data_IF_585113742763
#
_entry.id   IF_585113742763
#
_cell.length_a   1.000
_cell.length_b   1.000
_cell.length_c   1.000
_cell.angle_alpha   90.00
_cell.angle_beta   90.00
_cell.angle_gamma   90.00
#
_symmetry.space_group_name_H-M   'P 1'
#
loop_
_entity.id
_entity.type
_entity.pdbx_description
1 polymer ?
#
# COMPACT_ATOMS: atom_id res chain seq x y z
N UNK A 1 -18.44 9.21 -34.61
CA UNK A 1 -17.31 10.44 -33.59
C UNK A 1 -18.27 11.58 -33.47
N UNK A 2 -19.29 11.74 -34.18
CA UNK A 2 -20.03 13.43 -33.74
C UNK A 2 -20.93 12.47 -32.75
N UNK A 3 -21.77 11.50 -32.37
CA UNK A 3 -22.42 11.24 -31.55
C UNK A 3 -21.89 10.67 -30.13
N UNK A 4 -20.23 10.59 -29.80
CA UNK A 4 -19.55 10.51 -28.81
C UNK A 4 -19.58 12.23 -28.23
N UNK A 5 -19.32 12.86 -28.98
CA UNK A 5 -19.11 14.34 -28.25
C UNK A 5 -19.93 15.16 -27.78
N UNK A 6 -21.14 14.78 -28.21
CA UNK A 6 -22.73 15.28 -27.51
C UNK A 6 -22.81 14.43 -26.29
N UNK A 7 -22.41 13.26 -25.87
CA UNK A 7 -22.79 12.59 -24.72
C UNK A 7 -22.38 13.11 -23.50
N UNK A 8 -20.20 13.47 -23.59
CA UNK A 8 -19.07 13.80 -22.67
C UNK A 8 -19.91 14.82 -22.43
N UNK A 9 -20.27 15.96 -23.59
CA UNK A 9 -20.64 17.63 -23.10
C UNK A 9 -21.93 17.06 -22.62
N UNK A 10 -23.05 16.88 -22.41
CA UNK A 10 -24.38 16.44 -21.40
C UNK A 10 -24.35 15.85 -20.29
N UNK A 11 -23.30 14.98 -20.13
CA UNK A 11 -23.27 14.59 -19.04
C UNK A 11 -22.04 15.47 -17.88
N UNK A 12 -21.25 16.48 -18.17
CA UNK A 12 -20.72 17.33 -18.10
C UNK A 12 -21.27 18.81 -17.33
N UNK A 13 -22.13 18.88 -17.85
CA UNK A 13 -23.43 19.64 -17.39
C UNK A 13 -24.60 19.46 -16.38
N UNK A 14 -24.51 18.10 -16.49
CA UNK A 14 -25.54 17.36 -15.09
C UNK A 14 -24.42 17.40 -13.95
N UNK A 15 -23.43 17.26 -14.28
CA UNK A 15 -22.70 17.46 -12.99
C UNK A 15 -21.68 18.80 -12.00
N UNK A 16 -22.06 19.83 -12.75
CA UNK A 16 -21.74 20.86 -12.53
C UNK A 16 -22.76 21.69 -11.70
N UNK A 17 -24.25 21.12 -11.66
CA UNK A 17 -25.17 21.47 -10.78
C UNK A 17 -25.44 20.92 -9.30
N UNK A 18 -24.53 19.46 -9.20
CA UNK A 18 -24.66 18.87 -7.91
C UNK A 18 -23.63 18.99 -7.20
N UNK A 19 -22.64 19.58 -7.61
CA UNK A 19 -21.14 20.16 -6.62
C UNK A 19 -21.22 20.81 -5.88
N UNK A 20 -22.10 21.99 -5.55
CA UNK A 20 -22.31 23.31 -4.28
C UNK A 20 -22.98 22.75 -3.25
N UNK A 21 -22.69 21.62 -2.98
CA UNK A 21 -23.33 21.71 -1.11
C UNK A 21 -21.94 20.88 -0.27
N UNK A 22 -21.53 21.90 0.28
CA UNK A 22 -20.51 21.76 1.25
C UNK A 22 -20.53 20.12 2.14
N UNK A 23 -19.55 19.55 2.19
CA UNK A 23 -20.02 18.52 3.29
C UNK A 23 -19.38 18.89 4.17
N UNK A 24 -19.51 18.23 5.67
CA UNK A 24 -19.02 18.61 7.20
C UNK A 24 -18.34 17.21 7.52
N UNK A 25 -16.96 18.19 7.53
CA UNK A 25 -15.75 16.82 8.47
C UNK A 25 -17.00 15.77 9.06
N UNK A 26 -16.43 14.79 9.17
CA UNK A 26 -16.77 13.44 10.40
C UNK A 26 -15.59 13.41 10.92
N UNK A 27 -16.16 13.41 12.67
CA UNK A 27 -15.26 13.15 13.70
C UNK A 27 -15.73 11.71 13.54
N UNK A 28 -14.04 11.46 14.13
CA UNK A 28 -13.71 9.85 14.39
C UNK A 28 -14.55 9.30 15.77
N UNK A 29 -15.44 8.70 15.70
CA UNK A 29 -15.84 7.29 16.73
C UNK A 29 -15.83 6.56 16.70
N UNK A 30 -14.73 6.00 17.93
CA UNK A 30 -14.83 4.19 18.37
C UNK A 30 -16.27 3.92 18.50
N UNK A 31 -16.14 2.39 17.80
CA UNK A 31 -17.44 1.74 18.30
C UNK A 31 -16.98 0.21 19.17
N UNK A 32 -17.72 -0.51 19.74
CA UNK A 32 -17.67 -1.40 20.16
C UNK A 32 -17.82 -3.15 18.82
N UNK A 33 -17.27 -3.53 18.94
CA UNK A 33 -17.82 -5.27 18.89
C UNK A 33 -19.14 -5.37 17.65
N UNK A 34 -19.46 -5.32 16.60
CA UNK A 34 -20.31 -6.26 15.73
C UNK A 34 -20.41 -7.50 15.70
N UNK A 35 -21.57 -7.92 16.34
CA UNK A 35 -22.00 -9.03 15.66
C UNK A 35 -22.53 -9.72 14.47
N UNK A 36 -22.05 -10.76 13.97
CA UNK A 36 -22.22 -11.88 12.90
C UNK A 36 -22.95 -11.68 11.75
N UNK A 37 -22.09 -11.57 10.90
CA UNK A 37 -22.84 -11.51 9.37
C UNK A 37 -23.54 -12.43 8.73
N UNK A 38 -24.88 -12.22 8.04
CA UNK A 38 -25.94 -13.27 7.76
C UNK A 38 -24.96 -14.04 6.84
N UNK A 39 -25.79 -15.13 6.76
CA UNK A 39 -25.31 -16.27 5.88
C UNK A 39 -24.62 -15.93 5.11
N UNK A 40 -23.20 -16.35 4.34
CA UNK A 40 -22.27 -15.26 2.97
C UNK A 40 -23.08 -15.90 1.70
N UNK A 41 -23.64 -15.12 1.31
CA UNK A 41 -24.12 -15.40 -0.19
C UNK A 41 -22.89 -15.66 -1.10
N UNK A 42 -22.97 -16.95 -1.36
CA UNK A 42 -21.72 -17.19 -2.53
C UNK A 42 -22.04 -15.92 -3.90
N UNK A 43 -20.91 -15.59 -4.66
CA UNK A 43 -20.92 -14.57 -5.67
C UNK A 43 -21.64 -15.51 -6.67
N UNK A 44 -21.88 -15.32 -7.47
CA UNK A 44 -22.41 -16.21 -8.67
C UNK A 44 -21.75 -15.93 -9.53
N UNK A 45 -21.86 -16.83 -10.92
CA UNK A 45 -21.21 -16.66 -12.29
C UNK A 45 -21.96 -15.19 -13.12
N UNK A 46 -23.05 -15.22 -12.45
CA UNK A 46 -23.73 -14.04 -13.29
C UNK A 46 -23.41 -12.36 -12.46
N UNK A 47 -22.97 -12.79 -11.63
CA UNK A 47 -22.71 -11.66 -10.59
C UNK A 47 -21.27 -11.26 -11.54
N UNK A 48 -20.55 -11.72 -11.04
CA UNK A 48 -18.71 -11.65 -11.81
C UNK A 48 -19.06 -11.05 -13.44
N UNK A 49 -19.71 -11.68 -13.98
CA UNK A 49 -20.09 -11.36 -15.29
C UNK A 49 -20.26 -9.92 -15.59
N UNK A 50 -21.69 -9.25 -14.88
CA UNK A 50 -21.43 -8.32 -14.19
C UNK A 50 -20.17 -7.38 -13.95
N UNK A 51 -19.72 -7.53 -13.01
CA UNK A 51 -18.43 -6.97 -12.75
C UNK A 51 -17.29 -6.80 -13.64
N UNK A 52 -17.63 -7.61 -14.58
CA UNK A 52 -16.47 -7.88 -15.36
C UNK A 52 -16.81 -6.63 -16.80
N UNK A 53 -18.01 -6.57 -16.94
CA UNK A 53 -18.50 -5.45 -17.85
C UNK A 53 -18.40 -3.81 -17.49
N UNK A 54 -18.87 -3.71 -15.87
CA UNK A 54 -17.65 -2.61 -15.11
C UNK A 54 -16.39 -2.16 -15.16
N UNK A 55 -15.48 -3.29 -14.82
CA UNK A 55 -14.21 -3.36 -14.87
C UNK A 55 -13.74 -3.17 -16.60
N UNK A 56 -14.68 -3.55 -17.92
CA UNK A 56 -14.35 -3.16 -19.03
C UNK A 56 -14.21 -2.31 -19.62
N UNK A 57 -15.23 -1.26 -18.72
CA UNK A 57 -15.67 0.13 -19.25
C UNK A 57 -15.08 0.99 -18.65
N UNK A 58 -14.40 0.69 -16.86
CA UNK A 58 -13.93 1.80 -16.60
C UNK A 58 -12.11 1.41 -16.81
N UNK A 59 -11.36 -0.15 -17.38
CA UNK A 59 -10.27 0.06 -18.39
C UNK A 59 -9.99 0.79 -19.26
N UNK A 60 -11.11 0.48 -20.20
CA UNK A 60 -11.46 1.37 -21.53
C UNK A 60 -11.15 2.86 -21.24
N UNK A 61 -11.55 3.20 -20.14
CA UNK A 61 -11.72 4.57 -19.79
C UNK A 61 -10.60 5.20 -19.30
N UNK A 62 -9.60 4.34 -18.63
CA UNK A 62 -8.23 4.97 -17.77
C UNK A 62 -6.95 4.63 -18.92
N UNK A 63 -7.58 3.35 -19.83
CA UNK A 63 -6.25 3.17 -20.38
C UNK A 63 -6.65 4.01 -21.96
N UNK A 64 -6.87 4.95 -21.86
CA UNK A 64 -7.15 6.03 -23.58
C UNK A 64 -6.41 7.02 -23.12
N UNK A 65 -5.41 6.94 -24.24
CA UNK A 65 -4.79 8.48 -24.34
C UNK A 65 -5.47 9.63 -23.95
N UNK A 66 -6.93 9.38 -24.42
CA UNK A 66 -7.77 10.68 -23.58
C UNK A 66 -7.62 11.08 -21.95
N UNK A 67 -7.77 9.92 -21.42
CA UNK A 67 -7.88 10.09 -19.90
C UNK A 67 -5.89 10.65 -19.63
N UNK A 68 -5.17 9.43 -20.46
CA UNK A 68 -3.96 9.66 -19.31
C UNK A 68 -3.53 11.41 -19.50
N UNK A 69 -3.68 12.31 -20.74
CA UNK A 69 -3.25 13.37 -21.14
C UNK A 69 -4.59 14.59 -19.85
N UNK A 70 -5.41 14.03 -19.51
CA UNK A 70 -6.31 14.79 -18.15
C UNK A 70 -5.34 14.98 -16.67
N UNK A 71 -5.58 16.21 -16.32
CA UNK A 71 -4.83 16.62 -14.99
C UNK A 71 -5.75 16.14 -13.95
N UNK A 72 -5.27 15.37 -12.99
CA UNK A 72 -5.81 14.48 -11.57
C UNK A 72 -7.94 15.71 -11.59
N UNK A 73 -7.94 16.46 -11.71
CA UNK A 73 -9.06 17.19 -11.21
C UNK A 73 -9.92 16.21 -12.76
N UNK A 74 -9.65 16.45 -13.80
CA UNK A 74 -10.32 15.92 -14.91
C UNK A 74 -10.27 14.55 -14.94
N UNK A 75 -9.34 14.13 -14.84
CA UNK A 75 -9.57 12.53 -13.97
C UNK A 75 -11.13 12.05 -13.54
N UNK A 76 -10.58 12.43 -12.22
CA UNK A 76 -11.66 12.44 -11.39
C UNK A 76 -13.71 13.12 -12.06
N UNK A 77 -13.06 13.81 -12.37
CA UNK A 77 -14.94 14.46 -13.21
C UNK A 77 -15.07 13.10 -14.38
N UNK A 78 -13.95 12.47 -15.11
CA UNK A 78 -14.66 11.62 -16.30
C UNK A 78 -14.56 10.16 -15.68
N UNK A 79 -13.94 9.82 -14.72
CA UNK A 79 -14.58 8.76 -13.70
C UNK A 79 -15.63 8.28 -12.89
N UNK A 80 -16.10 9.60 -12.39
CA UNK A 80 -17.45 10.37 -12.19
C UNK A 80 -18.60 9.67 -12.95
N UNK A 81 -18.07 10.59 -14.33
CA UNK A 81 -19.28 10.63 -15.56
C UNK A 81 -19.09 9.03 -15.83
N UNK A 82 -18.10 8.09 -15.80
CA UNK A 82 -18.26 7.01 -16.74
C UNK A 82 -19.35 6.27 -15.36
N UNK A 83 -18.73 6.33 -13.87
CA UNK A 83 -19.97 5.61 -13.08
C UNK A 83 -21.08 6.00 -12.98
N UNK A 84 -21.52 7.47 -13.21
CA UNK A 84 -23.00 7.24 -13.86
C UNK A 84 -23.60 6.79 -14.77
N UNK A 85 -23.07 6.55 -15.92
CA UNK A 85 -23.33 6.22 -17.17
C UNK A 85 -23.29 4.33 -16.82
N UNK A 86 -22.45 3.89 -16.09
CA UNK A 86 -22.70 2.47 -15.57
C UNK A 86 -23.77 2.05 -14.24
N UNK A 87 -24.18 3.13 -13.77
CA UNK A 87 -25.09 3.08 -12.76
C UNK A 87 -26.64 3.06 -13.46
N UNK A 88 -26.72 4.00 -14.49
CA UNK A 88 -28.06 4.26 -15.07
C UNK A 88 -28.11 2.80 -15.99
N UNK A 89 -26.96 2.27 -16.58
CA UNK A 89 -27.20 0.60 -16.54
C UNK A 89 -27.74 -0.20 -15.89
N UNK A 90 -27.55 0.32 -14.92
CA UNK A 90 -27.52 -0.76 -13.58
C UNK A 90 -26.44 -1.89 -12.91
N UNK A 91 -25.37 -1.44 -13.53
CA UNK A 91 -23.79 -2.22 -13.59
C UNK A 91 -22.95 -1.46 -12.16
N UNK A 92 -23.83 -0.36 -11.71
CA UNK A 92 -22.92 0.18 -10.55
C UNK A 92 -24.11 0.38 -9.65
N UNK A 93 -24.43 0.45 -8.18
CA UNK A 93 -25.12 0.71 -7.31
C UNK A 93 -25.22 2.07 -7.01
N UNK A 94 -27.15 2.15 -7.37
CA UNK A 94 -27.08 3.87 -7.00
C UNK A 94 -26.76 4.53 -5.64
N UNK A 95 -26.16 5.63 -5.18
CA UNK A 95 -25.67 6.15 -4.17
C UNK A 95 -24.68 5.33 -3.37
N UNK A 96 -24.07 4.36 -4.53
CA UNK A 96 -22.42 3.90 -4.10
C UNK A 96 -21.31 4.53 -4.50
N UNK A 97 -21.20 5.93 -5.28
CA UNK A 97 -20.32 6.54 -5.55
C UNK A 97 -19.42 7.68 -4.61
N UNK A 98 -18.52 7.43 -4.37
CA UNK A 98 -17.90 8.44 -3.44
C UNK A 98 -16.54 8.87 -4.23
N UNK A 99 -16.16 10.10 -3.31
CA UNK A 99 -14.92 10.54 -3.93
C UNK A 99 -14.38 10.69 -3.02
N UNK A 100 -12.80 10.11 -2.73
CA UNK A 100 -11.95 10.77 -1.53
C UNK A 100 -11.16 12.03 -1.87
N UNK A 101 -11.42 13.07 -1.17
CA UNK A 101 -10.60 14.20 -1.37
C UNK A 101 -9.66 14.53 -1.98
N UNK A 102 -8.09 13.87 -0.93
CA UNK A 102 -7.63 14.25 -1.76
C UNK A 102 -6.68 12.52 -2.29
N UNK A 103 -6.81 11.60 -2.44
CA UNK A 103 -6.56 10.31 -2.45
C UNK A 103 -6.71 9.99 -3.60
N UNK A 104 -7.22 10.66 -4.86
CA UNK A 104 -6.86 10.61 -6.07
C UNK A 104 -7.95 8.70 -6.63
N UNK A 105 -8.59 8.63 -5.94
CA UNK A 105 -9.74 7.05 -5.46
C UNK A 105 -10.76 7.76 -5.71
N UNK A 106 -11.45 6.99 -6.56
CA UNK A 106 -13.14 7.07 -6.88
C UNK A 106 -13.66 5.69 -6.75
N UNK A 107 -14.60 5.88 -5.30
CA UNK A 107 -15.03 4.12 -4.91
C UNK A 107 -16.73 3.85 -5.68
N UNK A 108 -16.83 2.72 -5.61
CA UNK A 108 -18.04 2.21 -5.88
C UNK A 108 -18.27 1.03 -5.49
N UNK A 109 -19.80 0.47 -5.47
CA UNK A 109 -20.38 -0.86 -5.41
C UNK A 109 -20.88 -1.11 -6.80
N UNK A 110 -20.73 -2.39 -7.00
CA UNK A 110 -20.94 -3.45 -7.67
C UNK A 110 -23.24 -3.74 -7.32
N UNK A 111 -23.63 -4.09 -8.27
CA UNK A 111 -24.90 -4.54 -7.66
C UNK A 111 -25.22 -5.59 -6.26
N UNK A 112 -24.10 -6.65 -6.98
CA UNK A 112 -23.89 -7.79 -6.08
C UNK A 112 -23.37 -7.61 -4.16
N UNK A 113 -23.39 -6.02 -4.20
CA UNK A 113 -22.50 -5.90 -3.61
C UNK A 113 -20.92 -5.62 -2.92
N UNK A 114 -20.56 -6.42 -3.98
CA UNK A 114 -18.95 -6.15 -4.04
C UNK A 114 -18.42 -4.93 -3.98
N UNK A 115 -17.27 -4.57 -3.79
CA UNK A 115 -16.60 -2.98 -4.03
C UNK A 115 -15.70 -2.93 -4.85
N UNK A 116 -15.96 -1.43 -5.49
CA UNK A 116 -15.06 -1.52 -7.04
C UNK A 116 -14.58 -0.04 -6.95
N UNK A 117 -13.13 0.20 -7.14
CA UNK A 117 -12.46 1.74 -7.15
C UNK A 117 -12.24 2.21 -8.67
N UNK A 118 -12.05 2.71 -8.53
CA UNK A 118 -11.02 3.53 -9.87
C UNK A 118 -9.95 4.53 -9.55
N UNK A 119 -8.72 4.42 -9.60
CA UNK A 119 -7.32 4.61 -8.99
C UNK A 119 -7.18 5.76 -10.08
N UNK A 120 -6.92 7.33 -9.96
CA UNK A 120 -6.84 7.91 -10.75
C UNK A 120 -5.84 8.00 -11.79
N UNK A 121 -4.89 7.68 -10.85
CA UNK A 121 -3.38 7.48 -11.93
C UNK A 121 -3.19 6.06 -11.91
N UNK A 122 -2.02 5.92 -12.51
CA UNK A 122 -1.86 4.40 -12.90
C UNK A 122 -1.30 3.84 -11.40
N UNK A 123 -2.00 2.62 -11.05
CA UNK A 123 -1.82 1.98 -9.77
C UNK A 123 -0.76 1.05 -10.14
N UNK A 124 -0.14 0.62 -10.71
CA UNK A 124 1.08 -0.11 -11.24
C UNK A 124 2.41 0.88 -11.27
N UNK A 125 2.34 1.83 -11.49
CA UNK A 125 3.27 3.20 -11.61
C UNK A 125 3.52 3.69 -10.56
N UNK A 126 4.76 3.56 -9.94
CA UNK A 126 5.39 4.72 -9.23
C UNK A 126 6.14 5.35 -9.48
N UNK A 127 5.37 6.70 -9.91
CA UNK A 127 6.42 8.08 -10.02
C UNK A 127 7.00 8.21 -9.25
N UNK A 128 8.19 8.23 -9.20
CA UNK A 128 9.29 8.50 -8.19
C UNK A 128 9.90 9.62 -8.57
N UNK A 129 9.63 10.24 -10.25
CA UNK A 129 9.82 11.43 -10.54
C UNK A 129 9.33 13.01 -10.19
N UNK A 130 7.84 12.85 -10.16
CA UNK A 130 6.36 13.33 -9.31
C UNK A 130 6.60 13.42 -8.47
N UNK A 131 6.59 12.46 -7.38
CA UNK A 131 6.74 12.19 -6.11
C UNK A 131 8.42 12.89 -5.32
N UNK A 132 8.75 12.91 -6.10
CA UNK A 132 10.48 13.37 -5.71
C UNK A 132 11.03 14.08 -6.71
N UNK A 133 9.83 15.61 -7.02
CA UNK A 133 10.09 16.19 -7.80
C UNK A 133 11.31 17.33 -6.68
N UNK A 134 12.37 16.78 -6.86
CA UNK A 134 13.90 17.02 -6.46
C UNK A 134 14.52 18.06 -7.94
N UNK A 135 15.01 18.88 -7.40
CA UNK A 135 15.91 19.49 -8.65
C UNK A 135 16.39 18.65 -9.71
N UNK A 136 15.99 18.63 -11.34
CA UNK A 136 16.75 17.41 -11.79
C UNK A 136 18.05 17.62 -11.60
N UNK A 137 18.26 18.65 -11.47
CA UNK A 137 20.23 18.98 -11.27
C UNK A 137 20.42 18.00 -10.24
N UNK A 138 20.13 18.00 -9.17
CA UNK A 138 20.49 17.07 -7.99
C UNK A 138 20.21 15.74 -8.21
N UNK A 139 21.30 15.13 -8.79
CA UNK A 139 21.41 13.55 -8.90
C UNK A 139 20.90 13.18 -7.24
N UNK A 140 19.92 12.56 -7.15
CA UNK A 140 19.16 11.84 -6.52
C UNK A 140 20.32 10.83 -5.25
N UNK A 141 21.06 11.49 -4.46
CA UNK A 141 21.72 10.72 -3.96
C UNK A 141 20.94 9.74 -3.30
N UNK A 142 21.64 8.30 -3.43
CA UNK A 142 21.50 7.49 -1.89
C UNK A 142 21.84 8.22 -1.17
N UNK A 143 21.49 7.70 0.06
CA UNK A 143 21.30 7.90 1.70
C UNK A 143 23.06 7.63 1.44
N UNK A 144 24.00 8.86 1.86
CA UNK A 144 25.18 8.49 2.31
C UNK A 144 26.26 7.07 2.38
N UNK A 145 25.12 6.75 3.27
CA UNK A 145 25.53 5.20 4.04
C UNK A 145 25.07 4.17 2.85
N UNK A 146 23.72 4.24 1.94
CA UNK A 146 23.70 3.26 1.10
C UNK A 146 24.80 3.26 -0.31
N UNK A 147 25.64 4.38 -0.26
CA UNK A 147 26.78 4.54 -1.32
C UNK A 147 27.97 3.74 -1.20
N UNK A 148 28.07 4.28 0.75
CA UNK A 148 29.60 3.74 1.28
C UNK A 148 29.53 2.00 1.83
N UNK A 149 28.34 1.58 1.94
CA UNK A 149 28.00 0.40 1.98
C UNK A 149 28.04 -0.51 0.97
N UNK A 150 27.53 0.22 -0.28
CA UNK A 150 27.37 -0.16 -1.45
C UNK A 150 28.97 -0.85 -1.68
N UNK A 151 30.23 -0.29 -1.66
CA UNK A 151 31.18 -0.97 -1.90
C UNK A 151 31.64 -1.79 -0.78
N UNK A 152 31.49 -1.54 0.72
CA UNK A 152 31.65 -2.17 1.23
C UNK A 152 31.08 -3.80 0.76
N UNK A 153 29.49 -4.17 0.58
CA UNK A 153 29.55 -4.63 0.27
C UNK A 153 30.19 -5.95 -0.71
N UNK A 154 30.92 -5.39 -1.58
CA UNK A 154 31.74 -6.57 -2.85
C UNK A 154 32.93 -6.41 -2.17
N UNK A 155 33.37 -5.62 -1.16
CA UNK A 155 35.10 -6.39 -0.57
C UNK A 155 34.89 -7.25 0.63
N UNK A 156 33.79 -7.16 1.26
CA UNK A 156 33.60 -7.47 2.68
C UNK A 156 33.38 -8.85 2.39
N UNK A 157 32.24 -9.35 1.41
CA UNK A 157 31.70 -10.45 1.48
C UNK A 157 32.82 -12.12 1.33
N UNK A 158 34.23 -11.48 1.25
CA UNK A 158 34.89 -12.57 1.38
C UNK A 158 35.51 -13.00 2.48
N UNK A 159 35.57 -12.31 3.66
CA UNK A 159 35.17 -13.48 5.04
C UNK A 159 34.04 -14.45 5.11
N UNK A 160 34.18 -15.48 4.77
CA UNK A 160 33.56 -16.74 4.45
C UNK A 160 33.91 -17.49 5.86
N UNK A 161 34.41 -17.39 6.71
CA UNK A 161 34.50 -18.38 8.24
C UNK A 161 34.08 -17.73 9.71
N UNK A 162 33.20 -17.07 9.34
CA UNK A 162 32.41 -16.83 10.87
C UNK A 162 30.75 -16.33 11.23
N UNK A 163 30.00 -16.80 10.19
CA UNK A 163 28.59 -16.40 10.62
C UNK A 163 28.23 -18.06 10.72
N UNK A 164 26.80 -18.36 11.65
CA UNK A 164 26.14 -19.73 11.96
C UNK A 164 25.32 -19.90 10.95
N UNK A 165 25.48 -19.53 10.16
CA UNK A 165 24.69 -19.79 8.70
C UNK A 165 23.04 -18.68 8.86
N UNK A 166 22.23 -19.02 8.11
CA UNK A 166 20.89 -17.88 7.99
C UNK A 166 20.38 -17.89 9.32
N UNK A 167 19.87 -16.52 10.04
CA UNK A 167 19.30 -16.75 11.06
C UNK A 167 17.97 -16.59 10.72
N UNK A 168 17.22 -16.00 9.92
CA UNK A 168 15.65 -15.51 9.64
C UNK A 168 15.66 -15.54 8.07
N UNK A 169 14.05 -15.44 7.77
CA UNK A 169 13.67 -14.98 6.08
C UNK A 169 13.38 -13.60 6.34
N UNK A 170 13.38 -13.05 5.64
CA UNK A 170 12.52 -11.80 5.21
C UNK A 170 11.67 -11.87 3.59
N UNK A 171 10.75 -11.19 3.61
CA UNK A 171 9.86 -11.54 2.34
C UNK A 171 9.63 -9.68 1.81
N UNK A 172 10.34 -8.78 1.10
CA UNK A 172 9.73 -7.36 0.01
C UNK A 172 8.39 -8.13 -0.57
N UNK A 173 7.52 -7.71 -0.32
CA UNK A 173 6.31 -7.42 -1.52
C UNK A 173 6.09 -6.54 -1.96
N UNK A 174 6.93 -6.26 -3.13
CA UNK A 174 6.72 -5.20 -4.29
C UNK A 174 5.75 -5.00 -5.03
N UNK A 175 4.79 -4.31 -4.87
CA UNK A 175 3.50 -4.44 -5.90
C UNK A 175 3.47 -3.54 -6.97
N UNK A 176 4.62 -2.89 -7.72
CA UNK A 176 4.37 -1.98 -8.61
C UNK A 176 5.25 -2.90 -9.85
N UNK A 177 4.94 -2.39 -11.10
CA UNK A 177 4.80 -3.24 -12.42
C UNK A 177 6.28 -2.29 -12.91
N UNK A 178 6.61 -1.00 -12.49
CA UNK A 178 7.61 -0.46 -12.77
C UNK A 178 9.30 -1.04 -12.65
N UNK A 179 10.17 0.38 -13.30
CA UNK A 179 11.28 0.01 -13.41
C UNK A 179 11.98 0.09 -11.89
N UNK A 180 11.57 0.24 -11.07
CA UNK A 180 12.15 0.87 -9.16
C UNK A 180 13.14 -0.17 -9.13
N UNK A 181 13.31 -1.50 -9.53
CA UNK A 181 14.52 -2.71 -10.13
C UNK A 181 15.97 -2.84 -11.15
N UNK A 182 15.14 -1.66 -11.95
CA UNK A 182 16.33 -1.20 -12.50
C UNK A 182 17.46 -0.63 -12.52
N UNK A 183 18.75 -0.78 -12.96
CA UNK A 183 19.89 -0.22 -12.97
C UNK A 183 19.66 1.17 -12.40
N UNK A 184 19.08 2.13 -12.72
CA UNK A 184 18.66 3.69 -12.25
C UNK A 184 18.32 3.11 -10.44
N UNK A 185 17.57 2.53 -9.84
CA UNK A 185 16.86 2.18 -8.74
C UNK A 185 17.07 1.39 -7.78
N UNK A 186 18.47 0.71 -7.83
CA UNK A 186 18.38 -1.06 -7.05
C UNK A 186 18.13 -1.43 -5.52
N UNK A 187 17.84 -0.34 -5.28
CA UNK A 187 17.43 -0.29 -3.50
C UNK A 187 17.43 -1.51 -2.68
N UNK A 188 16.04 -2.34 -3.45
CA UNK A 188 16.01 -3.64 -3.09
C UNK A 188 16.78 -4.92 -3.50
N UNK A 189 17.27 -4.64 -4.72
CA UNK A 189 18.05 -5.91 -5.06
C UNK A 189 19.24 -5.46 -4.35
N UNK A 190 19.83 -4.36 -3.66
CA UNK A 190 21.21 -4.06 -2.07
C UNK A 190 20.67 -5.00 -0.95
N UNK A 191 19.30 -4.11 -0.88
CA UNK A 191 18.61 -5.15 0.42
C UNK A 191 18.53 -6.34 0.50
N UNK A 192 18.39 -7.24 -0.50
CA UNK A 192 18.49 -8.51 -0.66
C UNK A 192 19.80 -8.83 -0.63
N UNK A 193 20.69 -8.05 -1.46
CA UNK A 193 21.98 -9.09 -1.10
C UNK A 193 22.92 -9.04 0.13
N UNK A 194 23.04 -7.67 0.54
CA UNK A 194 23.46 -7.19 1.78
C UNK A 194 22.50 -8.06 3.04
N UNK A 195 21.17 -8.19 3.03
CA UNK A 195 20.73 -8.88 4.67
C UNK A 195 20.82 -10.15 4.07
N UNK A 196 21.07 -10.93 3.14
CA UNK A 196 21.14 -11.94 2.96
C UNK A 196 22.74 -12.50 2.85
N UNK A 197 24.06 -11.63 2.79
CA UNK A 197 25.01 -12.15 3.45
C UNK A 197 25.08 -12.00 4.82
N UNK A 198 24.40 -10.82 5.07
CA UNK A 198 24.38 -11.37 6.69
C UNK A 198 23.68 -12.20 7.44
N UNK A 199 22.71 -13.24 6.63
CA UNK A 199 21.98 -14.37 7.53
C UNK A 199 20.79 -14.04 7.84
N UNK A 200 20.20 -13.24 7.08
CA UNK A 200 18.34 -12.65 6.93
C UNK A 200 18.66 -13.39 5.29
N UNK A 201 17.88 -14.91 5.06
CA UNK A 201 17.48 -14.75 4.05
C UNK A 201 16.30 -14.24 3.17
N UNK A 202 16.81 -13.30 2.17
CA UNK A 202 15.83 -12.04 1.62
C UNK A 202 15.17 -12.75 0.59
N UNK A 203 14.19 -12.54 0.24
CA UNK A 203 13.17 -12.47 -1.10
C UNK A 203 12.86 -11.06 -1.41
N UNK A 204 12.41 -10.82 -2.49
CA UNK A 204 11.70 -9.74 -3.26
C UNK A 204 10.63 -10.80 -4.21
N UNK A 205 9.35 -10.65 -3.70
CA UNK A 205 8.00 -11.01 -4.60
C UNK A 205 7.81 -9.77 -5.46
N UNK A 206 8.02 -9.79 -6.69
CA UNK A 206 7.33 -8.83 -7.63
C UNK A 206 6.02 -9.11 -8.44
N UNK A 207 5.30 -10.31 -8.31
CA UNK A 207 3.80 -10.39 -8.19
C UNK A 207 2.98 -10.70 -7.34
N UNK A 208 2.97 -9.84 -6.39
CA UNK A 208 2.13 -9.84 -4.66
C UNK A 208 0.58 -10.12 -5.06
N UNK A 209 0.27 -11.69 -4.97
CA UNK A 209 -1.41 -12.01 -4.53
C UNK A 209 -1.88 -12.22 -3.45
N UNK A 210 -2.86 -12.33 -3.49
CA UNK A 210 -3.64 -12.52 -2.19
C UNK A 210 -3.00 -13.78 -1.29
N UNK A 211 -3.00 -14.68 -2.11
CA UNK A 211 -2.17 -15.96 -1.37
C UNK A 211 -0.79 -15.58 -1.03
N UNK A 212 0.07 -14.81 -1.42
CA UNK A 212 0.99 -14.67 -0.76
C UNK A 212 1.23 -13.79 0.47
N UNK A 213 0.11 -12.96 0.62
CA UNK A 213 0.20 -12.35 1.86
C UNK A 213 -0.85 -13.18 2.94
N UNK A 214 -1.65 -13.96 2.34
CA UNK A 214 -1.61 -15.15 3.65
C UNK A 214 -0.29 -15.92 4.32
N UNK A 215 0.61 -15.76 3.54
CA UNK A 215 1.82 -16.75 4.03
C UNK A 215 2.80 -15.68 4.62
N UNK A 216 2.85 -13.95 4.88
CA UNK A 216 3.57 -13.33 5.59
C UNK A 216 4.34 -14.25 6.95
N UNK A 217 3.14 -14.59 7.96
CA UNK A 217 3.98 -15.61 9.02
C UNK A 217 4.75 -16.41 8.75
N UNK A 218 5.07 -16.79 7.52
CA UNK A 218 6.60 -17.91 6.94
C UNK A 218 7.85 -17.14 7.38
N UNK A 219 7.63 -15.52 7.35
CA UNK A 219 8.64 -14.82 7.52
C UNK A 219 9.36 -14.39 8.80
N UNK A 220 10.54 -14.01 9.53
CA UNK A 220 10.60 -13.04 10.65
C UNK A 220 10.50 -11.59 10.25
N UNK A 221 10.67 -10.81 8.83
CA UNK A 221 10.15 -10.15 8.67
C UNK A 221 9.74 -9.59 7.45
N UNK A 222 8.46 -9.18 7.37
CA UNK A 222 7.50 -9.00 6.10
C UNK A 222 7.46 -7.59 5.79
N UNK A 223 8.02 -7.25 4.68
CA UNK A 223 8.07 -5.68 3.92
C UNK A 223 6.86 -5.61 3.30
N UNK A 224 5.84 -4.36 3.09
CA UNK A 224 5.15 -4.21 2.45
C UNK A 224 5.32 -3.07 1.81
N UNK A 225 5.93 -3.21 0.54
CA UNK A 225 6.12 -1.68 -0.50
C UNK A 225 5.07 -1.96 -2.04
N UNK A 226 3.91 -0.78 -1.65
CA UNK A 226 2.76 -0.99 -2.53
C UNK A 226 2.14 0.15 -2.39
N UNK A 227 1.35 0.58 -3.46
CA UNK A 227 0.23 1.84 -2.91
C UNK A 227 -0.87 1.53 -2.14
N UNK A 228 -0.92 2.50 -1.09
CA UNK A 228 -2.00 2.44 0.21
C UNK A 228 -2.93 3.90 -0.07
N UNK A 229 -4.01 3.33 0.12
CA UNK A 229 -5.14 4.80 0.38
C UNK A 229 -6.25 4.43 1.59
N UNK A 230 -7.33 5.43 1.74
CA UNK A 230 -8.42 4.89 2.42
C UNK A 230 -9.84 4.82 1.39
N UNK A 231 -10.09 4.02 2.19
CA UNK A 231 -11.42 3.70 0.88
C UNK A 231 -12.61 3.97 1.29
N UNK A 232 -13.97 4.87 1.08
CA UNK A 232 -14.76 4.53 1.53
C UNK A 232 -15.70 4.66 1.01
N UNK A 233 -17.04 3.74 1.68
CA UNK A 233 -18.00 2.82 1.23
C UNK A 233 -19.21 2.95 1.66
N UNK A 234 -20.52 2.81 1.87
CA UNK A 234 -21.77 2.41 1.99
C UNK A 234 -22.37 1.28 2.66
N UNK A 235 -22.17 0.85 3.96
CA UNK A 235 -22.79 0.01 4.65
C UNK A 235 -24.27 -0.18 4.83
N UNK A 236 -25.30 -1.21 4.32
CA UNK A 236 -26.21 -1.63 5.50
C UNK A 236 -27.52 -1.16 4.47
N UNK A 237 -28.91 -1.79 4.90
CA UNK A 237 -30.02 -2.03 3.52
C UNK A 237 -30.83 -1.09 4.13
N UNK A 238 -31.03 -0.80 5.53
CA UNK A 238 -32.36 -0.02 5.81
C UNK A 238 -31.15 1.03 6.38
N UNK A 239 -30.68 1.01 7.24
CA UNK A 239 -29.55 1.92 7.86
C UNK A 239 -28.24 2.38 7.51
N UNK A 240 -27.97 2.98 6.77
CA UNK A 240 -26.78 3.09 5.65
C UNK A 240 -26.02 3.76 6.49
N UNK A 241 -24.49 3.52 6.80
CA UNK A 241 -23.67 3.86 7.34
C UNK A 241 -22.38 3.51 6.04
N UNK A 242 -21.48 5.47 6.36
CA UNK A 242 -20.54 5.26 5.49
C UNK A 242 -19.49 4.85 6.50
N UNK A 243 -18.66 4.13 6.14
CA UNK A 243 -17.34 3.81 6.22
C UNK A 243 -15.74 3.89 5.48
N UNK A 244 -15.25 3.96 6.42
CA UNK A 244 -13.72 4.47 5.31
C UNK A 244 -12.76 3.39 6.27
N UNK A 245 -11.80 2.85 5.56
CA UNK A 245 -11.17 1.67 6.14
C UNK A 245 -9.55 1.88 4.83
N UNK A 246 -8.36 1.87 5.49
CA UNK A 246 -7.62 1.85 4.96
C UNK A 246 -7.26 0.38 3.94
N UNK A 247 -6.37 0.65 2.53
CA UNK A 247 -6.27 -0.48 1.92
C UNK A 247 -5.19 -0.20 1.31
N UNK A 248 -4.68 -1.83 0.79
CA UNK A 248 -3.21 -2.29 0.31
C UNK A 248 -3.28 -1.96 -1.26
N UNK A 249 -2.99 -2.39 -2.30
CA UNK A 249 -2.96 -2.62 -3.53
C UNK A 249 -1.70 -3.66 -3.44
N UNK A 250 -2.30 -4.61 -4.68
CA UNK A 250 -1.64 -5.79 -5.13
C UNK A 250 -1.71 -5.76 -6.98
N UNK A 251 -0.32 -6.71 -7.37
CA UNK A 251 -0.27 -6.64 -8.42
C UNK A 251 -0.80 -7.86 -9.22
N UNK A 252 -1.62 -8.37 -7.93
CA UNK A 252 -2.87 -9.50 -8.80
C UNK A 252 -4.30 -9.19 -9.63
N UNK A 253 -4.28 -8.74 -10.63
CA UNK A 253 -4.87 -8.69 -11.86
C UNK A 253 -6.47 -9.20 -11.38
N UNK A 254 -7.59 -9.00 -11.59
CA UNK A 254 -8.97 -9.65 -11.38
C UNK A 254 -9.07 -10.60 -12.47
N UNK A 255 -10.16 -11.81 -12.30
CA UNK A 255 -10.09 -12.70 -13.54
C UNK A 255 -11.35 -13.34 -13.37
N UNK A 256 -12.60 -13.35 -14.08
CA UNK A 256 -13.24 -14.10 -13.83
C UNK A 256 -13.70 -15.49 -12.43
N UNK A 257 -12.45 -16.25 -12.89
CA UNK A 257 -11.82 -17.54 -11.96
C UNK A 257 -11.46 -16.97 -10.41
N UNK A 258 -10.84 -15.92 -10.41
CA UNK A 258 -10.26 -15.49 -9.19
C UNK A 258 -11.54 -14.81 -9.00
N UNK A 259 -12.06 -14.30 -9.28
CA UNK A 259 -13.85 -13.46 -8.78
C UNK A 259 -14.33 -14.28 -8.02
N UNK A 260 -14.37 -15.69 -8.94
CA UNK A 260 -15.13 -16.40 -8.02
C UNK A 260 -14.26 -17.11 -6.99
N UNK A 261 -13.37 -17.32 -6.97
CA UNK A 261 -12.80 -18.29 -5.85
C UNK A 261 -12.63 -17.12 -4.61
N UNK A 262 -12.58 -16.03 -4.66
CA UNK A 262 -12.45 -15.10 -3.89
C UNK A 262 -13.59 -14.28 -3.52
N UNK A 263 -14.85 -15.05 -3.84
CA UNK A 263 -16.09 -14.77 -3.25
C UNK A 263 -16.57 -14.29 -2.22
N UNK A 264 -16.41 -15.02 -0.95
CA UNK A 264 -16.71 -14.61 0.34
C UNK A 264 -15.37 -13.54 0.62
N UNK A 265 -14.46 -13.19 0.37
CA UNK A 265 -13.51 -12.38 0.50
C UNK A 265 -13.92 -10.76 0.11
N UNK A 266 -14.60 -10.72 -1.22
CA UNK A 266 -14.85 -10.16 -1.81
C UNK A 266 -16.27 -9.42 -1.59
N UNK A 267 -17.50 -9.99 -1.17
CA UNK A 267 -18.38 -10.06 -0.49
C UNK A 267 -18.11 -9.86 1.35
N UNK A 268 -17.44 -10.21 1.70
CA UNK A 268 -17.14 -9.91 2.93
C UNK A 268 -16.26 -8.27 2.76
N UNK A 269 -16.08 -7.65 1.90
CA UNK A 269 -15.28 -6.16 1.82
C UNK A 269 -13.72 -6.68 2.59
N UNK A 270 -13.12 -8.00 2.52
CA UNK A 270 -12.18 -7.79 2.61
C UNK A 270 -10.94 -7.96 1.60
N UNK A 271 -11.76 -7.77 -0.02
CA UNK A 271 -10.89 -7.56 -1.01
C UNK A 271 -11.75 -6.35 -1.61
N UNK A 272 -11.18 -5.52 -2.51
CA UNK A 272 -11.87 -4.72 -3.23
C UNK A 272 -11.30 -5.01 -4.44
N UNK A 273 -11.98 -4.83 -5.79
CA UNK A 273 -11.43 -4.21 -7.21
C UNK A 273 -10.74 -2.77 -7.06
N UNK A 274 -9.86 -2.29 -7.77
CA UNK A 274 -9.86 -1.37 -8.05
C UNK A 274 -8.41 -1.38 -9.14
N UNK A 275 -9.24 -0.60 -10.64
CA UNK A 275 -8.38 -0.89 -11.81
C UNK A 275 -7.89 -1.98 -12.21
N UNK A 276 -8.96 -3.36 -11.96
CA UNK A 276 -8.67 -4.68 -12.38
C UNK A 276 -7.88 -5.07 -11.60
N UNK A 277 -7.37 -4.49 -10.41
CA UNK A 277 -6.67 -5.50 -9.29
C UNK A 277 -6.92 -5.69 -8.18
N UNK A 278 -6.64 -6.35 -7.53
CA UNK A 278 -6.77 -6.46 -6.11
C UNK A 278 -6.16 -5.33 -4.96
N UNK A 279 -7.32 -5.15 -4.26
CA UNK A 279 -7.11 -4.44 -2.49
C UNK A 279 -7.20 -5.33 -1.65
N UNK A 280 -6.55 -5.69 -0.56
CA UNK A 280 -6.97 -5.44 1.06
C UNK A 280 -6.97 -4.85 1.72
N UNK A 281 -7.99 -5.23 2.39
CA UNK A 281 -8.36 -4.23 4.05
C UNK A 281 -7.84 -4.92 5.02
N UNK A 282 -7.93 -3.73 6.12
CA UNK A 282 -7.49 -4.44 7.54
C UNK A 282 -8.34 -5.75 7.78
N UNK A 283 -9.58 -6.22 7.56
CA UNK A 283 -10.41 -7.01 7.45
C UNK A 283 -10.23 -8.59 6.96
N UNK A 284 -9.29 -8.61 6.10
CA UNK A 284 -8.44 -9.28 5.10
C UNK A 284 -7.37 -10.06 6.22
N UNK A 285 -6.67 -8.88 7.11
CA UNK A 285 -5.60 -9.55 7.56
C UNK A 285 -6.13 -10.39 8.81
N UNK A 286 -7.05 -9.76 9.73
CA UNK A 286 -7.99 -10.52 11.12
C UNK A 286 -8.22 -11.88 10.57
N UNK A 287 -8.89 -11.48 9.42
CA UNK A 287 -9.69 -13.29 8.42
C UNK A 287 -8.59 -14.34 8.73
N UNK A 288 -7.15 -13.74 7.73
CA UNK A 288 -6.59 -14.55 7.17
C UNK A 288 -5.59 -15.22 8.29
N UNK A 289 -5.26 -14.13 9.51
CA UNK A 289 -4.19 -14.45 10.73
C UNK A 289 -5.34 -15.40 11.82
N UNK A 290 -6.36 -15.21 11.85
CA UNK A 290 -7.06 -15.89 12.72
C UNK A 290 -6.38 -16.88 13.54
N UNK A 291 -5.85 -16.99 15.02
CA UNK A 291 -5.08 -18.06 15.37
C UNK A 291 -3.73 -17.90 15.77
N UNK A 292 -3.11 -16.52 15.76
CA UNK A 292 -1.83 -16.08 16.08
C UNK A 292 -0.70 -16.78 14.71
N UNK A 293 -1.22 -16.62 13.62
CA UNK A 293 -0.65 -17.71 12.01
C UNK A 293 1.05 -16.27 12.55
N UNK A 294 0.68 -15.11 12.67
CA UNK A 294 1.88 -14.00 12.31
C UNK A 294 2.48 -13.72 13.75
N UNK A 295 2.56 -15.07 14.44
CA UNK A 295 3.35 -15.38 15.50
C UNK A 295 5.26 -15.10 15.27
N UNK A 296 5.86 -14.21 16.07
CA UNK A 296 7.29 -13.83 15.76
C UNK A 296 7.39 -12.60 14.46
N UNK A 297 6.65 -12.86 13.86
CA UNK A 297 6.94 -11.78 12.72
C UNK A 297 6.71 -9.89 12.49
N UNK A 298 7.17 -9.60 12.32
CA UNK A 298 7.65 -7.94 12.07
C UNK A 298 6.96 -7.50 11.05
N UNK A 299 6.33 -6.70 10.95
CA UNK A 299 5.78 -6.30 9.60
C UNK A 299 6.02 -4.78 9.79
N UNK A 300 7.02 -4.77 8.29
CA UNK A 300 7.59 -3.13 7.94
C UNK A 300 6.59 -2.50 6.83
N UNK A 301 5.58 -2.04 6.59
CA UNK A 301 4.86 -0.95 5.18
C UNK A 301 5.62 0.43 5.21
N UNK A 302 6.54 0.43 3.92
CA UNK A 302 6.41 1.29 3.29
C UNK A 302 5.37 2.38 2.26
N UNK A 303 4.22 1.48 2.68
CA UNK A 303 2.66 2.30 2.24
C UNK A 303 2.35 3.15 2.59
N UNK A 304 2.12 4.33 1.47
CA UNK A 304 1.15 5.35 1.70
C UNK A 304 0.16 5.46 2.83
N UNK A 305 -0.29 5.91 3.90
CA UNK A 305 -1.48 6.24 4.74
C UNK A 305 -1.85 4.60 5.05
N UNK A 306 -1.22 3.90 5.53
CA UNK A 306 -1.35 2.82 5.96
C UNK A 306 -1.32 2.79 7.49
N UNK A 307 -1.45 3.73 8.02
CA UNK A 307 -1.46 3.87 9.83
C UNK A 307 -1.66 5.28 9.90
N UNK A 308 -3.14 5.92 8.84
CA UNK A 308 -3.24 7.04 9.33
C UNK A 308 -3.27 8.33 8.00
N UNK A 309 -4.18 9.07 7.92
CA UNK A 309 -4.16 10.07 7.07
C UNK A 309 -4.79 11.31 7.76
N UNK A 310 -4.54 12.64 6.67
CA UNK A 310 -5.02 13.96 7.81
C UNK A 310 -4.03 14.10 8.53
N UNK A 311 -2.61 13.54 8.86
CA UNK A 311 -1.95 13.98 9.98
C UNK A 311 -2.68 13.12 11.46
N UNK A 312 -3.68 12.17 11.05
CA UNK A 312 -4.22 11.28 12.03
C UNK A 312 -3.95 10.12 11.96
N UNK A 313 -3.50 9.26 13.02
CA UNK A 313 -3.24 7.99 13.42
C UNK A 313 -4.45 7.34 13.38
N UNK A 314 -4.45 6.02 12.65
CA UNK A 314 -5.58 5.10 12.25
C UNK A 314 -4.62 3.53 12.89
N UNK A 315 -5.10 2.55 13.16
CA UNK A 315 -4.63 1.32 13.79
C UNK A 315 -5.53 0.62 13.28
N UNK A 316 -6.15 0.82 12.40
CA UNK A 316 -7.08 -0.83 12.05
C UNK A 316 -5.91 -1.94 11.44
N UNK A 317 -5.34 -1.13 10.27
CA UNK A 317 -3.70 -1.97 9.96
C UNK A 317 -3.53 -3.36 11.07
N UNK A 318 -2.51 -2.42 12.31
CA UNK A 318 -1.75 -2.77 13.09
C UNK A 318 -2.34 -3.62 13.88
N UNK A 319 -3.71 -3.03 14.27
CA UNK A 319 -4.48 -3.99 15.30
C UNK A 319 -4.84 -5.21 15.01
N UNK A 320 -5.28 -5.09 12.60
CA UNK A 320 -5.57 -6.42 12.40
C UNK A 320 -4.08 -7.40 12.29
N UNK A 321 -3.25 -7.04 11.69
CA UNK A 321 -1.69 -7.92 12.13
C UNK A 321 -1.28 -7.95 13.39
N UNK A 322 -1.62 -7.42 14.53
CA UNK A 322 -0.95 -7.32 16.00
C UNK A 322 -2.23 -8.52 16.56
N UNK A 323 -3.59 -8.42 15.99
CA UNK A 323 -4.41 -9.70 16.46
C UNK A 323 -4.23 -11.01 15.82
N UNK A 324 -3.36 -10.74 14.66
CA UNK A 324 -2.80 -11.51 13.86
C UNK A 324 -1.74 -12.43 14.41
N UNK A 325 -0.79 -12.13 15.45
CA UNK A 325 0.37 -12.28 16.00
C UNK A 325 1.54 -11.92 15.81
N UNK A 326 1.47 -10.68 14.47
CA UNK A 326 2.71 -9.95 14.75
C UNK A 326 3.24 -9.41 15.91
N UNK A 327 4.64 -9.48 16.25
CA UNK A 327 5.31 -8.63 17.59
C UNK A 327 5.16 -7.50 17.30
N UNK A 328 5.81 -6.55 15.92
CA UNK A 328 5.46 -5.33 15.63
C UNK A 328 4.88 -4.90 14.28
N UNK A 329 4.75 -3.77 14.17
CA UNK A 329 3.77 -3.45 12.61
C UNK A 329 4.13 -1.98 12.86
N UNK A 330 5.05 -1.76 11.64
CA UNK A 330 5.97 -0.30 11.30
C UNK A 330 5.10 0.24 10.07
N UNK A 331 4.60 1.34 9.76
CA UNK A 331 3.96 1.74 8.46
C UNK A 331 4.21 3.68 9.29
N UNK A 332 3.54 4.18 7.94
CA UNK A 332 3.27 5.58 8.02
C UNK A 332 2.16 5.98 7.73
N UNK A 333 2.39 7.36 8.50
CA UNK A 333 0.85 8.08 8.26
C UNK A 333 1.11 9.32 6.97
N UNK A 334 -0.06 9.25 6.29
CA UNK A 334 -0.04 10.30 4.96
C UNK A 334 0.61 9.47 4.10
N UNK A 335 0.84 10.12 2.90
CA UNK A 335 1.66 9.75 1.73
C UNK A 335 2.77 10.06 2.18
N UNK A 336 3.85 9.09 1.45
CA UNK A 336 5.25 8.97 2.30
C UNK A 336 6.10 9.35 0.94
N UNK A 337 7.09 10.01 0.92
CA UNK A 337 7.82 10.00 0.20
C UNK A 337 8.93 8.61 -0.18
N UNK A 338 8.79 7.71 -1.01
CA UNK A 338 9.93 6.43 -1.21
C UNK A 338 11.02 6.33 -1.27
N UNK A 339 11.79 7.61 -1.31
CA UNK A 339 13.21 7.48 -0.87
C UNK A 339 13.54 7.44 0.38
N UNK A 340 12.28 8.58 0.88
CA UNK A 340 12.60 8.04 2.60
C UNK A 340 12.19 7.04 2.80
N UNK A 341 11.02 6.81 3.01
CA UNK A 341 10.81 5.24 3.41
C UNK A 341 11.61 4.01 3.03
N UNK A 342 12.11 3.99 2.15
CA UNK A 342 13.39 3.31 1.43
C UNK A 342 14.64 3.23 2.63
N UNK A 343 14.92 4.18 3.14
CA UNK A 343 16.14 5.16 3.72
C UNK A 343 16.04 4.63 5.03
N UNK A 344 14.71 4.71 5.94
CA UNK A 344 13.89 4.54 7.06
C UNK A 344 14.34 2.62 6.98
N UNK A 345 13.62 2.20 6.24
CA UNK A 345 13.44 0.55 5.84
C UNK A 345 15.10 0.44 5.68
N UNK A 346 16.00 0.32 5.35
CA UNK A 346 17.51 0.16 5.03
C UNK A 346 17.82 -0.33 6.55
N UNK A 347 17.86 1.19 7.22
CA UNK A 347 18.29 2.12 8.69
C UNK A 347 18.20 0.83 10.09
N UNK A 348 17.03 0.77 9.40
CA UNK A 348 15.83 0.07 10.41
C UNK A 348 16.63 -1.26 10.59
N UNK A 349 16.14 -2.20 9.44
CA UNK A 349 16.56 -3.51 9.35
C UNK A 349 18.28 -3.75 9.18
N UNK A 350 19.00 -2.54 9.08
CA UNK A 350 20.53 -3.43 9.31
C UNK A 350 20.51 -3.30 10.74
N UNK A 351 20.35 -2.14 11.33
CA UNK A 351 20.15 -2.13 13.38
C UNK A 351 19.63 -3.33 13.58
N UNK A 352 18.18 -4.16 13.27
CA UNK A 352 17.67 -5.49 13.60
C UNK A 352 18.38 -6.25 13.31
N UNK A 353 19.36 -6.20 12.24
CA UNK A 353 20.58 -7.36 12.03
C UNK A 353 21.62 -7.13 13.05
N UNK A 354 22.16 -6.16 13.60
CA UNK A 354 22.87 -5.67 14.27
C UNK A 354 22.42 -6.47 15.76
N UNK A 355 21.21 -6.58 16.04
CA UNK A 355 20.72 -7.35 17.29
C UNK A 355 20.07 -5.89 17.82
N UNK A 356 19.75 -4.68 17.17
CA UNK A 356 18.74 -3.99 18.15
C UNK A 356 17.34 -4.62 17.80
N UNK A 357 16.30 -4.04 19.05
CA UNK A 357 14.91 -4.11 19.02
C UNK A 357 14.32 -2.94 17.89
N UNK A 358 13.02 -3.46 17.26
CA UNK A 358 12.75 -2.26 16.10
C UNK A 358 12.50 -0.99 16.55
N UNK A 359 12.16 -0.75 18.21
CA UNK A 359 11.85 0.52 18.77
C UNK A 359 13.55 1.21 18.32
N UNK A 360 14.44 0.44 18.95
CA UNK A 360 15.87 1.57 19.14
C UNK A 360 16.31 1.12 17.58
N UNK A 361 15.74 0.46 16.67
CA UNK A 361 16.05 0.58 15.08
C UNK A 361 15.23 1.61 14.52
N UNK A 362 14.27 1.80 14.59
CA UNK A 362 13.42 2.90 14.37
C UNK A 362 13.77 4.44 14.39
N UNK A 363 14.08 4.58 15.87
CA UNK A 363 14.54 5.75 16.57
C UNK A 363 16.48 6.07 15.81
N UNK A 364 16.89 5.21 15.49
CA UNK A 364 18.03 5.14 14.98
C UNK A 364 17.92 5.99 13.57
N UNK A 365 17.30 5.48 12.58
CA UNK A 365 16.96 5.71 11.47
C UNK A 365 15.88 7.41 11.27
N UNK A 366 15.17 7.54 12.35
CA UNK A 366 14.45 8.73 12.57
C UNK A 366 15.50 9.59 12.57
N UNK A 367 16.44 9.44 13.68
CA UNK A 367 17.86 10.17 14.02
C UNK A 367 18.89 10.44 12.92
N UNK A 368 18.68 9.79 12.09
CA UNK A 368 19.36 9.85 10.76
C UNK A 368 18.95 10.60 9.39
N UNK A 369 17.68 9.94 8.92
CA UNK A 369 16.62 10.46 7.91
C UNK A 369 15.85 11.75 8.49
N UNK A 370 15.66 12.27 10.00
CA UNK A 370 14.37 13.07 10.13
C UNK A 370 13.54 12.09 10.41
N UNK A 371 12.54 12.88 11.31
CA UNK A 371 11.25 12.29 12.32
C UNK A 371 9.91 12.35 11.33
N UNK A 372 10.25 13.35 10.01
CA UNK A 372 9.15 13.24 9.14
C UNK A 372 10.08 13.11 7.62
N UNK A 373 9.18 12.92 6.79
CA UNK A 373 9.88 12.83 5.18
C UNK A 373 9.82 14.51 4.72
N UNK A 374 9.43 15.64 5.19
CA UNK A 374 9.35 16.73 4.72
C UNK A 374 10.44 17.43 5.43
N UNK A 375 11.38 17.06 6.37
CA UNK A 375 12.67 17.19 7.12
C UNK A 375 13.72 16.98 6.46
N UNK A 376 13.45 15.58 5.59
CA UNK A 376 14.67 14.90 4.77
C UNK A 376 14.40 15.54 3.51
N UNK A 377 13.35 15.71 2.88
CA UNK A 377 12.99 16.48 1.37
C UNK A 377 13.57 17.83 1.46
N UNK A 378 12.98 18.40 2.48
CA UNK A 378 13.97 19.55 2.78
C UNK A 378 15.71 19.81 2.63
N UNK A 379 15.75 18.79 3.10
CA UNK A 379 17.44 18.43 3.89
C UNK A 379 17.92 17.98 1.86
N UNK A 380 17.43 17.83 1.47
CA UNK A 380 17.69 17.17 -0.46
C UNK A 380 17.67 17.98 -1.21
N UNK A 381 17.19 19.41 -0.79
CA UNK A 381 16.62 20.96 -1.71
C UNK A 381 15.29 20.52 -2.38
N UNK A 382 14.38 19.46 -1.93
CA UNK A 382 13.42 19.61 -2.58
C UNK A 382 12.15 20.68 -3.28
N UNK A 383 11.63 20.91 -3.90
CA UNK A 383 11.18 22.09 -4.43
C UNK A 383 9.11 21.90 -4.45
N UNK A 384 8.57 20.67 -3.99
CA UNK A 384 7.52 20.47 -3.79
C UNK A 384 7.08 19.78 -2.94
N UNK A 385 6.74 19.81 -1.92
CA UNK A 385 6.43 19.02 -0.88
C UNK A 385 5.30 18.66 -0.54
N UNK A 386 4.94 17.47 -0.19
CA UNK A 386 3.43 16.75 0.08
C UNK A 386 2.47 17.91 1.03
N UNK A 387 1.13 17.98 1.01
CA UNK A 387 0.77 18.66 1.48
C UNK A 387 0.65 18.59 3.49
N UNK A 388 0.86 17.67 3.34
CA UNK A 388 1.12 16.89 5.21
C UNK A 388 2.24 16.37 5.11
N UNK A 389 3.35 16.09 6.14
CA UNK A 389 4.29 15.49 6.51
C UNK A 389 3.74 14.04 6.93
N UNK A 390 5.17 13.01 6.50
CA UNK A 390 4.21 12.04 6.78
C UNK A 390 5.47 11.18 7.69
N UNK A 391 5.91 10.28 8.26
CA UNK A 391 6.14 10.02 9.62
C UNK A 391 5.77 8.39 9.92
N UNK A 392 7.00 8.09 10.28
CA UNK A 392 6.58 6.55 10.94
C UNK A 392 6.12 6.52 12.24
N UNK A 393 4.90 5.53 12.20
CA UNK A 393 4.88 4.87 13.27
C UNK A 393 4.78 3.42 13.84
N UNK A 394 5.16 3.26 15.03
CA UNK A 394 5.34 1.79 15.82
C UNK A 394 4.45 0.94 16.52
N UNK A 395 3.39 -0.10 16.28
CA UNK A 395 2.59 -0.33 16.64
C UNK A 395 3.47 -1.99 17.51
N UNK A 396 2.19 -2.10 18.81
CA UNK A 396 3.37 -3.39 19.39
C UNK A 396 4.11 -3.38 19.89
N UNK A 397 4.78 -4.90 19.95
CA UNK A 397 6.11 -4.39 21.20
C UNK A 397 7.61 -3.74 20.61
N UNK A 398 7.70 -2.33 21.01
CA UNK A 398 9.25 -2.15 20.73
C UNK A 398 10.43 -2.86 21.07
N UNK A 399 10.37 -3.97 21.78
CA UNK A 399 11.14 -5.22 21.98
C UNK A 399 11.55 -5.77 21.13
N UNK A 400 10.54 -5.93 19.93
CA UNK A 400 10.57 -7.30 19.31
C UNK A 400 12.11 -6.94 18.15
N UNK A 401 12.29 -8.00 17.98
CA UNK A 401 13.51 -8.38 17.56
C UNK A 401 14.09 -9.49 16.51
N UNK A 402 14.97 -9.23 15.67
CA UNK A 402 15.26 -10.79 15.08
C UNK A 402 16.00 -11.80 15.88
N UNK A 403 16.08 -12.70 15.92
CA UNK A 403 16.75 -13.81 16.56
C UNK A 403 18.45 -14.06 15.86
N UNK A 404 19.09 -12.87 15.99
CA UNK A 404 20.40 -12.72 15.48
C UNK A 404 21.66 -13.43 16.33
N UNK A 405 22.34 -14.36 15.47
CA UNK A 405 23.36 -15.31 16.37
C UNK A 405 24.45 -14.13 16.57
N UNK A 406 25.25 -14.35 17.77
CA UNK A 406 26.56 -13.48 18.40
C UNK A 406 27.56 -13.22 16.67
N UNK A 407 27.72 -14.33 16.16
CA UNK A 407 28.76 -14.80 15.19
C UNK A 407 28.21 -12.82 13.99
N UNK A 408 26.59 -13.41 13.74
CA UNK A 408 26.21 -12.69 12.40
C UNK A 408 26.45 -11.39 12.73
N UNK A 409 26.20 -10.60 14.46
CA UNK A 409 26.05 -9.42 14.88
C UNK A 409 27.59 -9.43 14.87
N UNK A 410 28.57 -9.76 15.01
CA UNK A 410 30.64 -9.59 15.15
C UNK A 410 30.49 -9.02 13.68
N UNK A 411 29.94 -10.01 12.73
CA UNK A 411 30.02 -10.20 10.87
C UNK A 411 29.36 -8.32 10.94
N UNK A 412 28.26 -8.21 11.29
CA UNK A 412 27.79 -6.89 10.45
C UNK A 412 28.27 -5.81 11.18
N UNK A 413 28.56 -6.13 12.84
CA UNK A 413 29.60 -4.60 13.44
C UNK A 413 30.87 -4.22 11.99
N UNK A 414 31.47 -5.62 11.91
CA UNK A 414 32.56 -5.34 11.09
C UNK A 414 32.25 -5.20 9.98
N UNK A 415 31.49 -5.59 8.98
CA UNK A 415 31.16 -4.66 8.07
C UNK A 415 30.49 -3.08 7.47
N UNK A 416 30.02 -2.75 8.82
CA UNK A 416 29.41 -1.52 9.34
C UNK A 416 30.34 -0.11 9.90
N UNK A 417 31.83 -0.58 9.98
CA UNK A 417 33.14 -0.05 10.56
C UNK A 417 34.17 0.29 9.64
#
# INVERSE_FOLDING_TARGET
MKQTKHRILCALCAVMLLVSTAFPAAAFAEQPGETAAPAAETLSSADVREMQQTDAAVTALTGSDAYAAMDPDQRQQAAVAELFVLMQEGLVSAGSIHLDGENKLVSFSYPCGVLGGIWLEDPMDEDLDAENAVDPSVELQLPPDLGAEMQYSRSSIHHENQMDGPFGKATIYYAFDNTINSSRYPYYSYMKGFWSAMGLETKINTAVTVADLKKMGDNDLSVLSTHGSYYTYTTGRFWKRTRTTPIILLTEESTFSKDLRYGFDLLGHRIIKVNGHYCITADFFRNAYKGGKLANTIVYSETCEFLGVDGSEDNAMADALLSGGANAVVGYVNNVYTVYSRSMLWDTVNHLILGQNIGAALEHAKATYGEDDLVWYHSQGGLRPHAAASYAVLYGSSQAALSVPAANRAAALQAAA
#
